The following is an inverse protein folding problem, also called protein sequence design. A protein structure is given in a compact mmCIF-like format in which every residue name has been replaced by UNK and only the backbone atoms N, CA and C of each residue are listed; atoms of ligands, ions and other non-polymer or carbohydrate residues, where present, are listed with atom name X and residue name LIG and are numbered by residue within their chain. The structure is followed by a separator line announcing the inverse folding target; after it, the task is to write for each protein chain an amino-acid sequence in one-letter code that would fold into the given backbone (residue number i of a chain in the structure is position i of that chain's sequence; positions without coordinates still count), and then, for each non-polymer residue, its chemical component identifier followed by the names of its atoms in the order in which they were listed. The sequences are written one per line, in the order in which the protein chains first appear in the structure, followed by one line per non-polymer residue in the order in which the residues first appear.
data_IF_327120469355
#
_entry.id   IF_327120469355
#
_cell.length_a   1.000
_cell.length_b   1.000
_cell.length_c   1.000
_cell.angle_alpha   90.00
_cell.angle_beta   90.00
_cell.angle_gamma   90.00
#
_symmetry.space_group_name_H-M   'P 1'
#
loop_
_entity.id
_entity.type
_entity.pdbx_description
1 polymer ?
#
# COMPACT_ATOMS: atom_id res chain seq x y z
N UNK A 1 -1.64 -23.38 46.35
CA UNK A 1 -2.73 -24.57 46.81
C UNK A 1 -3.31 -25.54 45.39
N UNK A 2 -2.39 -25.81 44.56
CA UNK A 2 -2.72 -27.74 44.43
C UNK A 2 -1.66 -27.46 42.65
N UNK A 3 -0.83 -27.85 42.83
CA UNK A 3 0.05 -29.06 42.34
C UNK A 3 -0.97 -30.17 41.58
N UNK A 4 -0.23 -30.38 39.91
CA UNK A 4 -0.50 -31.88 40.37
C UNK A 4 0.49 -32.02 38.75
N UNK A 5 1.81 -32.24 38.79
CA UNK A 5 2.76 -33.17 38.59
C UNK A 5 2.08 -34.61 38.38
N UNK A 6 2.92 -35.29 37.28
CA UNK A 6 3.07 -36.80 36.72
C UNK A 6 2.49 -36.79 34.86
N UNK A 7 3.28 -37.68 34.46
CA UNK A 7 4.30 -38.59 35.01
C UNK A 7 5.03 -39.33 33.03
N UNK A 8 6.63 -39.19 33.95
CA UNK A 8 7.54 -39.96 32.38
C UNK A 8 6.80 -41.40 32.26
N UNK A 9 7.22 -41.81 30.97
CA UNK A 9 7.47 -42.80 30.18
C UNK A 9 8.61 -42.79 29.39
N UNK A 10 9.53 -43.27 29.50
CA UNK A 10 11.11 -43.82 28.54
C UNK A 10 10.30 -45.16 27.98
N UNK A 11 10.99 -45.31 26.66
CA UNK A 11 11.33 -46.32 26.16
C UNK A 11 12.20 -46.04 25.31
N UNK A 12 13.50 -46.43 25.15
CA UNK A 12 14.34 -47.06 23.81
C UNK A 12 14.16 -48.13 23.43
N UNK A 13 14.56 -48.01 21.74
CA UNK A 13 15.19 -49.35 21.43
C UNK A 13 15.95 -48.52 20.05
N UNK A 14 16.84 -49.23 19.77
CA UNK A 14 17.92 -48.85 19.04
C UNK A 14 18.04 -49.64 18.16
N UNK A 15 19.02 -49.27 16.94
CA UNK A 15 19.65 -50.31 15.76
C UNK A 15 18.92 -50.87 14.75
N UNK A 16 19.36 -50.69 14.08
CA UNK A 16 20.55 -50.73 12.73
C UNK A 16 20.79 -50.34 11.44
N UNK A 17 22.04 -50.16 11.42
CA UNK A 17 22.80 -50.22 10.39
C UNK A 17 22.27 -51.25 9.20
N UNK A 18 22.35 -50.45 8.00
CA UNK A 18 23.04 -51.87 7.43
C UNK A 18 23.33 -50.97 5.50
N UNK A 19 24.78 -51.26 5.50
CA UNK A 19 25.29 -50.40 4.24
C UNK A 19 24.90 -51.90 3.13
N UNK A 20 24.92 -50.83 1.86
CA UNK A 20 25.08 -51.79 0.58
C UNK A 20 25.89 -50.50 -0.35
N UNK A 21 26.59 -50.26 -0.77
CA UNK A 21 27.77 -51.06 -1.63
C UNK A 21 27.38 -50.36 -3.48
N UNK A 22 28.15 -49.53 -4.02
CA UNK A 22 28.22 -49.45 -5.14
C UNK A 22 27.97 -50.64 -6.38
N UNK A 23 26.90 -50.61 -7.14
CA UNK A 23 28.01 -51.01 -8.39
C UNK A 23 26.96 -50.72 -9.52
N UNK A 24 27.87 -50.31 -10.34
CA UNK A 24 28.10 -49.38 -11.84
C UNK A 24 27.42 -50.67 -12.86
N UNK A 25 26.18 -50.39 -13.32
CA UNK A 25 26.45 -51.16 -15.15
C UNK A 25 25.50 -50.13 -15.86
N UNK A 26 26.33 -49.91 -16.05
CA UNK A 26 25.49 -48.59 -17.79
C UNK A 26 24.66 -49.86 -18.81
N UNK A 27 23.13 -49.42 -19.06
CA UNK A 27 22.96 -49.74 -20.24
C UNK A 27 21.92 -48.86 -20.71
N UNK A 28 21.41 -48.78 -21.66
CA UNK A 28 20.51 -47.61 -22.61
C UNK A 28 19.61 -47.64 -22.86
N UNK A 29 19.14 -46.37 -22.54
CA UNK A 29 17.78 -46.32 -23.76
C UNK A 29 16.37 -45.88 -22.71
N UNK A 30 16.18 -44.79 -23.06
CA UNK A 30 14.45 -44.29 -23.38
C UNK A 30 13.71 -43.23 -21.91
N UNK A 31 13.47 -42.20 -22.07
CA UNK A 31 12.39 -41.51 -22.01
C UNK A 31 12.06 -41.31 -20.38
N UNK A 32 12.72 -40.51 -19.66
CA UNK A 32 12.45 -39.88 -18.64
C UNK A 32 11.89 -38.53 -18.66
N UNK A 33 10.52 -38.20 -19.14
CA UNK A 33 10.36 -36.90 -19.27
C UNK A 33 9.88 -36.55 -17.57
N UNK A 34 11.18 -35.57 -18.18
CA UNK A 34 11.69 -34.95 -16.59
C UNK A 34 10.28 -34.25 -16.03
N UNK A 35 9.72 -34.83 -15.40
CA UNK A 35 8.23 -33.67 -14.34
C UNK A 35 8.92 -32.41 -13.68
N UNK A 36 9.00 -31.55 -14.29
CA UNK A 36 8.94 -30.72 -13.92
C UNK A 36 8.26 -30.29 -12.87
N UNK A 37 8.63 -29.85 -11.89
CA UNK A 37 7.73 -29.51 -10.34
C UNK A 37 7.39 -28.76 -10.58
N UNK A 38 5.69 -28.47 -10.70
CA UNK A 38 4.94 -27.99 -11.44
C UNK A 38 4.70 -26.45 -9.93
N UNK A 39 5.22 -27.16 -8.66
CA UNK A 39 5.08 -26.20 -7.54
C UNK A 39 6.19 -25.31 -7.68
N UNK A 40 7.13 -25.40 -8.07
CA UNK A 40 8.16 -24.20 -8.30
C UNK A 40 7.87 -23.27 -9.72
N UNK A 41 7.21 -24.02 -10.55
CA UNK A 41 7.15 -23.13 -11.52
C UNK A 41 5.65 -21.97 -11.27
N UNK A 42 4.99 -23.12 -10.42
CA UNK A 42 3.95 -21.39 -9.94
C UNK A 42 4.58 -20.85 -9.06
N UNK A 43 4.83 -21.35 -8.03
CA UNK A 43 5.89 -19.99 -7.20
C UNK A 43 6.81 -18.86 -7.98
N UNK A 44 7.34 -19.43 -8.55
CA UNK A 44 8.06 -18.27 -9.70
C UNK A 44 7.56 -17.65 -10.42
N UNK A 45 5.93 -18.09 -10.71
CA UNK A 45 4.84 -17.19 -11.86
C UNK A 45 4.26 -15.97 -10.45
N UNK A 46 3.94 -16.90 -9.50
CA UNK A 46 2.99 -15.78 -8.49
C UNK A 46 3.87 -14.60 -7.82
N UNK A 47 5.34 -15.08 -7.58
CA UNK A 47 6.55 -13.86 -7.53
C UNK A 47 6.92 -12.94 -8.43
N UNK A 48 6.87 -13.28 -9.58
CA UNK A 48 6.67 -12.31 -10.94
C UNK A 48 5.35 -11.48 -10.82
N UNK A 49 4.38 -12.18 -10.97
CA UNK A 49 3.00 -11.48 -10.74
C UNK A 49 2.85 -10.34 -9.72
N UNK A 50 3.37 -10.68 -8.37
CA UNK A 50 3.42 -9.65 -7.45
C UNK A 50 4.51 -8.44 -7.20
N UNK A 51 5.59 -8.72 -8.02
CA UNK A 51 6.59 -7.54 -8.02
C UNK A 51 6.08 -7.00 -9.51
N UNK A 52 5.66 -7.28 -10.69
CA UNK A 52 4.43 -6.62 -11.36
C UNK A 52 4.18 -5.94 -10.93
N UNK A 53 2.84 -6.11 -10.19
CA UNK A 53 1.71 -5.64 -9.46
C UNK A 53 2.30 -4.14 -8.76
N UNK A 54 3.15 -4.64 -7.86
CA UNK A 54 3.58 -3.97 -7.21
C UNK A 54 4.71 -2.79 -7.77
N UNK A 55 5.34 -2.83 -9.01
CA UNK A 55 5.63 -2.14 -9.90
C UNK A 55 4.87 -1.19 -10.26
N UNK A 56 3.94 -1.49 -10.67
CA UNK A 56 2.60 -0.69 -10.88
C UNK A 56 1.74 -0.16 -9.78
N UNK A 57 2.00 -0.40 -8.58
CA UNK A 57 1.18 0.48 -8.10
C UNK A 57 0.87 2.01 -7.95
N UNK A 58 0.27 2.31 -6.42
CA UNK A 58 -0.19 3.49 -6.59
C UNK A 58 0.79 4.37 -5.73
N UNK A 59 1.78 3.39 -5.26
CA UNK A 59 2.98 3.92 -4.54
C UNK A 59 3.98 4.43 -5.77
N UNK A 60 4.20 3.41 -6.83
CA UNK A 60 4.60 3.36 -7.98
C UNK A 60 4.64 4.62 -9.05
N UNK A 61 3.36 4.65 -8.86
CA UNK A 61 3.10 6.12 -9.67
C UNK A 61 3.51 7.33 -8.72
N UNK A 62 3.19 7.63 -7.25
CA UNK A 62 3.62 8.76 -6.64
C UNK A 62 5.21 8.55 -6.55
N UNK A 63 6.45 7.43 -6.35
CA UNK A 63 7.24 7.81 -6.86
C UNK A 63 8.28 8.00 -7.79
N UNK A 64 7.33 8.17 -9.00
CA UNK A 64 7.48 8.73 -10.22
C UNK A 64 7.09 9.66 -10.84
N UNK A 65 6.24 10.26 -10.06
CA UNK A 65 5.27 11.66 -10.29
C UNK A 65 6.05 13.03 -9.12
N UNK A 66 6.95 13.61 -10.36
CA UNK A 66 7.87 14.77 -9.25
C UNK A 66 7.16 15.75 -8.68
N UNK A 67 5.83 16.17 -8.71
CA UNK A 67 4.90 16.84 -7.69
C UNK A 67 4.70 16.28 -7.04
N UNK A 68 4.86 14.42 -6.24
CA UNK A 68 3.94 14.00 -5.17
C UNK A 68 5.78 13.56 -4.21
N UNK A 69 6.43 14.03 -4.46
CA UNK A 69 7.78 13.70 -4.19
C UNK A 69 8.10 13.68 -2.60
N UNK A 70 7.72 14.89 -2.30
CA UNK A 70 7.51 15.35 -0.39
C UNK A 70 6.20 14.70 0.20
N UNK A 71 5.37 14.32 -0.29
CA UNK A 71 3.99 13.07 0.39
C UNK A 71 4.97 11.94 -0.32
N UNK A 72 5.34 10.93 -1.34
CA UNK A 72 5.82 10.19 -1.04
C UNK A 72 6.73 9.81 -0.09
N UNK A 73 7.71 11.17 0.48
CA UNK A 73 9.26 10.55 1.62
C UNK A 73 8.03 10.60 2.88
N UNK A 74 6.93 11.02 3.06
CA UNK A 74 6.15 10.79 3.87
C UNK A 74 5.70 9.71 4.85
N UNK A 75 4.69 8.75 2.92
CA UNK A 75 4.76 8.21 2.91
C UNK A 75 5.43 7.08 3.26
N UNK A 76 6.54 6.88 3.03
CA UNK A 76 7.46 6.01 3.32
C UNK A 76 7.96 6.13 4.75
N UNK A 77 8.38 7.58 5.61
CA UNK A 77 8.64 7.74 6.63
C UNK A 77 7.62 7.10 7.67
N UNK A 78 6.51 7.28 7.52
CA UNK A 78 5.01 6.36 8.13
C UNK A 78 4.88 5.11 8.08
N UNK A 79 5.51 4.22 7.72
CA UNK A 79 5.70 2.89 7.14
C UNK A 79 4.47 2.63 6.42
N UNK A 80 3.88 3.60 5.22
CA UNK A 80 2.63 3.16 5.03
C UNK A 80 3.15 2.69 3.27
N UNK A 81 3.88 2.30 3.33
CA UNK A 81 4.44 1.61 1.78
C UNK A 81 3.69 0.20 1.16
N UNK A 82 3.82 -0.26 2.60
CA UNK A 82 3.23 -1.61 1.97
C UNK A 82 1.62 -2.03 1.64
N UNK A 83 1.20 -0.70 2.72
CA UNK A 83 -0.35 -0.99 2.54
C UNK A 83 -0.52 -0.40 1.48
N UNK A 84 -0.10 0.36 0.59
CA UNK A 84 -0.47 1.24 -0.70
C UNK A 84 0.11 0.15 -1.97
N UNK A 85 0.82 -0.60 -1.18
CA UNK A 85 1.45 -1.18 -2.57
C UNK A 85 1.46 -2.91 -2.98
N UNK A 86 1.24 -3.10 -1.70
CA UNK A 86 0.83 -4.73 -1.68
C UNK A 86 -0.74 -5.19 -1.48
N UNK A 87 -1.45 -3.44 -0.63
CA UNK A 87 -2.95 -4.24 -0.58
C UNK A 87 -3.68 -3.82 -1.51
N UNK A 88 -4.96 -5.10 -1.52
CA UNK A 88 -5.80 -5.38 -2.89
C UNK A 88 -6.53 -3.75 -3.92
N UNK A 89 -6.46 -3.29 -2.76
CA UNK A 89 -6.96 -1.46 -3.37
C UNK A 89 -8.58 -1.71 -3.63
N UNK A 90 -8.90 -0.98 -4.86
CA UNK A 90 -8.55 0.34 -5.12
C UNK A 90 -8.46 1.33 -4.48
N UNK A 91 -7.27 2.12 -4.83
CA UNK A 91 -7.19 3.20 -3.51
C UNK A 91 -7.21 4.56 -4.44
N UNK A 92 -7.82 5.88 -4.03
CA UNK A 92 -7.43 6.82 -4.88
C UNK A 92 -7.26 7.98 -3.52
N UNK A 93 -5.87 7.99 -4.22
CA UNK A 93 -4.72 8.78 -3.47
C UNK A 93 -5.22 10.43 -3.90
N UNK A 94 -5.26 11.01 -2.90
CA UNK A 94 -5.46 12.47 -3.18
C UNK A 94 -4.21 12.93 -2.56
N UNK A 95 -3.46 13.61 -3.22
CA UNK A 95 -1.76 13.42 -3.22
C UNK A 95 -1.23 15.21 -2.81
N UNK A 96 -1.09 15.45 -1.95
CA UNK A 96 -0.71 17.26 -1.63
C UNK A 96 0.82 17.08 -2.36
N UNK A 97 0.96 17.94 -3.39
CA UNK A 97 1.54 18.80 -4.19
C UNK A 97 3.10 19.06 -3.34
N UNK A 98 4.36 18.98 -3.60
CA UNK A 98 5.39 19.69 -3.09
C UNK A 98 5.65 21.33 -2.80
N UNK A 99 4.73 21.96 -3.29
CA UNK A 99 4.19 22.90 -3.40
C UNK A 99 3.18 23.32 -2.46
N UNK A 100 2.44 22.97 -2.20
CA UNK A 100 1.38 22.41 -0.76
C UNK A 100 1.67 22.25 0.40
N UNK A 101 2.88 21.17 0.10
CA UNK A 101 3.77 21.13 1.82
C UNK A 101 4.84 22.55 1.62
N UNK A 102 5.29 23.28 0.74
CA UNK A 102 6.23 24.41 0.75
C UNK A 102 4.98 25.80 1.50
N UNK A 103 3.77 25.21 1.62
CA UNK A 103 3.06 26.69 1.85
C UNK A 103 2.98 26.62 3.58
N UNK A 104 3.33 25.39 3.98
CA UNK A 104 2.91 25.22 5.61
C UNK A 104 4.15 25.64 6.17
N UNK A 105 4.04 26.33 7.64
CA UNK A 105 4.70 26.69 8.52
C UNK A 105 5.99 25.46 8.58
N UNK A 106 6.84 26.15 9.30
CA UNK A 106 8.52 25.51 9.61
C UNK A 106 7.66 24.31 11.06
N UNK A 107 7.20 25.26 11.87
CA UNK A 107 6.69 24.63 12.85
C UNK A 107 5.26 23.50 12.91
N UNK A 108 4.58 23.65 11.91
CA UNK A 108 3.60 22.79 11.46
C UNK A 108 4.53 20.95 10.67
N UNK A 109 5.45 21.53 9.87
CA UNK A 109 6.64 20.88 9.84
C UNK A 109 7.05 19.53 10.51
N UNK A 110 7.38 20.83 11.25
CA UNK A 110 8.25 20.07 12.61
C UNK A 110 7.32 19.30 13.33
N UNK A 111 6.30 19.45 13.62
CA UNK A 111 5.02 18.68 14.21
C UNK A 111 4.55 17.81 13.85
N UNK A 112 4.94 17.17 12.28
CA UNK A 112 4.24 16.41 11.94
C UNK A 112 5.62 15.33 11.99
N UNK A 113 6.95 15.91 12.12
CA UNK A 113 7.59 14.69 11.98
C UNK A 113 8.44 14.28 13.11
N UNK A 114 8.11 15.03 14.07
CA UNK A 114 9.16 15.15 15.36
C UNK A 114 8.80 13.73 16.34
N UNK A 115 9.48 13.31 16.97
CA UNK A 115 9.28 12.13 17.52
C UNK A 115 8.30 11.62 17.89
N UNK A 116 6.97 12.84 18.68
CA UNK A 116 5.78 12.48 18.81
C UNK A 116 4.73 12.77 17.72
N UNK A 117 5.07 12.69 16.34
CA UNK A 117 5.29 13.32 14.71
C UNK A 117 4.25 12.06 14.19
N UNK A 118 4.95 10.82 14.41
CA UNK A 118 4.69 9.52 13.63
C UNK A 118 3.12 9.18 13.60
N UNK A 119 2.66 9.19 14.25
CA UNK A 119 0.75 9.01 14.77
C UNK A 119 0.04 9.88 14.41
N UNK A 120 0.63 11.29 13.97
CA UNK A 120 -0.31 12.47 13.54
C UNK A 120 0.23 12.42 12.58
N UNK A 121 0.91 12.22 11.64
CA UNK A 121 1.91 12.22 10.36
C UNK A 121 1.01 10.71 9.51
N UNK A 122 1.00 9.86 10.31
CA UNK A 122 -0.10 8.55 9.46
C UNK A 122 -1.40 8.95 9.50
N UNK A 123 -1.76 9.45 10.79
CA UNK A 123 -3.75 9.87 10.62
C UNK A 123 -3.64 11.32 9.00
N UNK A 124 -2.55 12.22 9.58
CA UNK A 124 -3.11 12.83 7.91
C UNK A 124 -2.62 12.43 6.54
N UNK A 125 -1.74 11.56 7.11
CA UNK A 125 -1.45 10.71 5.69
C UNK A 125 -2.65 9.88 4.99
N UNK A 126 -3.34 8.76 6.04
CA UNK A 126 -4.76 8.18 5.65
C UNK A 126 -5.63 8.94 5.72
N UNK A 127 -5.43 10.13 6.36
CA UNK A 127 -6.64 11.10 5.90
C UNK A 127 -6.72 11.72 3.93
N UNK A 128 -5.55 11.29 3.59
CA UNK A 128 -5.31 11.33 2.50
C UNK A 128 -5.62 10.16 1.39
N UNK A 129 -6.06 9.11 1.37
CA UNK A 129 -6.64 7.91 1.20
C UNK A 129 -7.42 7.45 1.30
N UNK A 130 -8.38 7.51 0.39
CA UNK A 130 -9.23 6.68 0.04
C UNK A 130 -9.66 5.27 -0.43
N UNK A 131 -9.94 4.60 0.20
CA UNK A 131 -10.67 3.33 -0.39
C UNK A 131 -11.96 3.19 -1.35
N UNK A 132 -11.49 2.90 -2.63
CA UNK A 132 -12.64 2.64 -3.95
C UNK A 132 -11.45 3.49 -5.14
N UNK A 133 -12.27 3.38 -6.06
CA UNK A 133 -12.09 3.67 -7.30
C UNK A 133 -12.90 5.37 -7.97
N UNK A 134 -12.25 6.34 -7.75
CA UNK A 134 -13.04 7.58 -7.91
C UNK A 134 -11.99 8.18 -9.16
N UNK A 135 -12.25 8.42 -10.08
CA UNK A 135 -11.90 9.11 -11.20
C UNK A 135 -12.53 10.28 -11.19
N UNK A 136 -11.63 11.40 -11.62
CA UNK A 136 -11.96 12.95 -11.82
C UNK A 136 -13.41 12.83 -12.56
N UNK A 137 -13.56 12.66 -13.42
CA UNK A 137 -14.77 11.75 -13.88
C UNK A 137 -15.65 11.60 -13.17
N UNK A 138 -15.60 10.34 -12.57
CA UNK A 138 -17.30 10.09 -11.87
C UNK A 138 -17.32 10.99 -10.42
N UNK A 139 -16.17 11.62 -9.95
CA UNK A 139 -16.25 12.42 -8.83
C UNK A 139 -16.89 13.39 -9.10
N UNK A 140 -16.64 14.50 -10.49
CA UNK A 140 -17.51 15.48 -10.98
C UNK A 140 -18.41 15.10 -11.45
N UNK A 141 -19.58 14.46 -11.65
CA UNK A 141 -20.61 13.19 -12.06
C UNK A 141 -21.59 12.94 -10.55
N UNK A 142 -20.79 13.03 -10.05
CA UNK A 142 -21.32 13.12 -8.46
C UNK A 142 -21.67 14.24 -7.67
N UNK A 143 -20.45 15.01 -8.19
CA UNK A 143 -20.91 16.33 -7.00
C UNK A 143 -21.98 17.51 -8.25
N UNK A 144 -22.16 17.18 -9.65
CA UNK A 144 -23.40 17.61 -9.79
C UNK A 144 -24.61 17.85 -9.64
N UNK A 145 -24.84 17.32 -8.20
CA UNK A 145 -26.15 17.01 -7.27
C UNK A 145 -25.59 17.69 -5.85
N UNK A 146 -24.63 18.46 -5.83
CA UNK A 146 -24.39 18.87 -4.54
C UNK A 146 -22.60 18.35 -4.40
N UNK A 147 -22.35 18.46 -2.92
CA UNK A 147 -21.68 17.89 -2.55
C UNK A 147 -21.34 16.32 -1.97
N UNK A 148 -20.06 15.61 -2.58
CA UNK A 148 -19.86 14.06 -2.39
C UNK A 148 -19.13 13.91 -1.40
N UNK A 149 -19.42 13.09 -0.64
CA UNK A 149 -18.31 12.79 0.81
C UNK A 149 -18.05 11.46 0.62
N UNK A 150 -16.66 11.35 0.72
CA UNK A 150 -15.97 9.94 0.61
C UNK A 150 -15.27 9.66 2.23
N UNK A 151 -15.69 8.22 2.75
CA UNK A 151 -14.37 7.99 3.80
C UNK A 151 -13.14 7.78 3.68
N UNK A 152 -12.05 8.07 4.58
CA UNK A 152 -10.76 7.63 4.76
C UNK A 152 -10.14 6.65 4.95
N UNK A 153 -9.03 6.17 4.77
CA UNK A 153 -8.61 5.39 5.49
C UNK A 153 -8.19 5.77 6.76
N UNK A 154 -8.13 7.19 7.09
CA UNK A 154 -7.74 7.89 8.38
C UNK A 154 -9.11 7.55 9.44
N UNK A 155 -10.30 7.36 8.63
CA UNK A 155 -11.31 6.80 9.91
C UNK A 155 -12.21 8.53 9.42
N UNK A 156 -11.15 9.33 9.03
CA UNK A 156 -12.32 10.93 8.47
C UNK A 156 -12.60 10.96 7.44
N UNK A 157 -13.60 12.14 6.59
CA UNK A 157 -14.08 12.03 5.34
C UNK A 157 -13.36 13.48 4.20
N UNK A 158 -13.02 12.96 3.33
CA UNK A 158 -13.06 14.18 2.22
C UNK A 158 -14.58 14.21 1.46
N UNK A 159 -14.80 15.94 1.18
CA UNK A 159 -16.00 16.45 0.60
C UNK A 159 -15.67 16.91 -0.72
N UNK A 160 -15.86 16.41 -1.84
CA UNK A 160 -15.73 17.20 -3.16
C UNK A 160 -16.99 17.78 -3.53
N UNK A 161 -16.53 18.88 -4.18
CA UNK A 161 -17.74 20.38 -4.65
C UNK A 161 -16.41 20.74 -5.77
N UNK A 162 -17.51 21.83 -6.12
CA UNK A 162 -17.37 22.69 -7.38
C UNK A 162 -17.71 23.91 -7.01
N UNK A 163 -16.43 25.05 -7.10
CA UNK A 163 -16.27 26.66 -7.31
C UNK A 163 -16.18 26.99 -8.42
N UNK A 164 -17.01 27.25 -9.39
CA UNK A 164 -16.71 27.99 -10.42
C UNK A 164 -16.57 26.55 -11.25
N UNK A 165 -15.40 26.59 -12.36
CA UNK A 165 -15.29 25.96 -13.00
C UNK A 165 -14.08 24.54 -12.15
N UNK A 166 -13.99 24.62 -11.09
CA UNK A 166 -12.57 24.32 -10.21
C UNK A 166 -13.39 23.12 -9.58
N UNK A 167 -12.67 22.35 -9.33
CA UNK A 167 -13.08 20.79 -8.48
C UNK A 167 -12.12 20.88 -7.07
N UNK A 168 -12.72 20.76 -6.11
CA UNK A 168 -12.25 21.38 -4.47
C UNK A 168 -12.55 20.01 -3.94
N UNK A 169 -11.72 19.94 -2.78
CA UNK A 169 -11.67 18.61 -2.29
C UNK A 169 -11.59 19.82 -1.12
N UNK A 170 -12.86 19.22 0.40
CA UNK A 170 -12.46 20.03 2.15
C UNK A 170 -12.41 18.44 2.81
N UNK A 171 -11.45 18.82 3.98
CA UNK A 171 -11.72 17.51 4.75
C UNK A 171 -12.30 18.14 6.20
N UNK A 172 -12.75 16.97 7.32
CA UNK A 172 -13.49 17.22 8.28
C UNK A 172 -13.46 18.83 9.08
N UNK A 173 -11.91 19.55 8.76
CA UNK A 173 -11.89 20.02 9.65
C UNK A 173 -12.25 21.83 8.98
N UNK A 174 -12.20 21.45 7.78
CA UNK A 174 -12.51 22.80 7.18
C UNK A 174 -11.40 23.04 5.80
N UNK A 175 -10.63 22.40 5.73
CA UNK A 175 -9.39 22.90 5.08
C UNK A 175 -9.20 22.80 3.43
N UNK A 176 -9.21 23.14 2.55
CA UNK A 176 -9.94 22.82 1.09
C UNK A 176 -8.48 23.06 0.26
N UNK A 177 -9.06 22.72 -0.38
CA UNK A 177 -7.59 22.18 -1.54
C UNK A 177 -8.46 21.92 -3.12
N UNK A 178 -7.58 22.45 -3.90
CA UNK A 178 -7.74 22.28 -5.29
C UNK A 178 -7.44 21.06 -6.34
N UNK A 179 -8.48 20.20 -6.49
CA UNK A 179 -7.52 19.50 -7.70
C UNK A 179 -6.79 19.74 -8.85
N UNK A 180 -5.39 19.43 -9.13
CA UNK A 180 -4.81 20.22 -10.11
C UNK A 180 -4.84 18.91 -10.88
N UNK A 181 -3.51 18.12 -11.05
CA UNK A 181 -3.56 16.46 -11.88
C UNK A 181 -4.08 15.65 -11.60
N UNK A 182 -5.04 14.98 -12.51
CA UNK A 182 -5.98 13.92 -11.75
C UNK A 182 -6.15 12.63 -12.70
N UNK A 183 -6.68 11.76 -12.41
CA UNK A 183 -6.31 10.43 -12.88
C UNK A 183 -4.72 9.95 -13.10
N UNK A 184 -3.89 9.54 -13.30
CA UNK A 184 -2.57 9.07 -12.64
C UNK A 184 -2.68 7.83 -12.51
N UNK A 185 -3.47 7.01 -13.23
CA UNK A 185 -3.40 5.52 -13.14
C UNK A 185 -2.32 4.44 -12.94
N UNK A 186 -2.97 3.66 -12.10
CA UNK A 186 -2.09 2.28 -11.44
C UNK A 186 -2.59 1.13 -11.49
N UNK A 187 -2.28 -0.33 -10.92
CA UNK A 187 -2.74 -1.12 -11.45
C UNK A 187 -3.50 -1.47 -10.37
N UNK A 188 -3.63 -0.66 -8.89
CA UNK A 188 -4.25 -1.03 -7.75
C UNK A 188 -5.00 0.53 -7.38
N UNK A 189 -4.79 1.38 -8.32
CA UNK A 189 -5.93 2.45 -7.63
C UNK A 189 -5.44 3.90 -8.63
N UNK A 190 -5.53 4.92 -8.30
CA UNK A 190 -4.99 6.03 -8.68
C UNK A 190 -4.92 7.61 -7.59
N UNK A 191 -3.93 8.53 -8.67
CA UNK A 191 -3.57 9.53 -7.68
C UNK A 191 -4.23 10.52 -8.49
N UNK A 192 -4.72 11.84 -7.40
CA UNK A 192 -5.11 13.30 -7.71
C UNK A 192 -4.31 13.98 -7.19
N UNK A 193 -3.37 14.98 -7.90
CA UNK A 193 -2.79 15.89 -7.01
C UNK A 193 -3.17 17.18 -6.56
N UNK A 194 -3.46 17.80 -5.48
CA UNK A 194 -3.90 18.72 -4.93
C UNK A 194 -3.12 19.64 -4.18
N UNK A 195 -3.06 21.13 -4.12
CA UNK A 195 -2.51 22.19 -4.21
C UNK A 195 -2.79 22.67 -2.63
N UNK A 196 -3.24 21.91 -1.43
CA UNK A 196 -3.03 22.19 -0.40
C UNK A 196 -2.86 20.75 0.68
N UNK A 197 -1.90 21.06 2.07
CA UNK A 197 -2.50 19.86 2.50
C UNK A 197 -3.80 19.69 3.25
N UNK A 198 -4.21 18.67 3.19
CA UNK A 198 -5.18 18.32 4.62
C UNK A 198 -5.27 17.32 5.66
N UNK A 199 -5.77 18.39 6.44
CA UNK A 199 -5.73 17.70 8.13
C UNK A 199 -5.82 18.54 9.36
N UNK A 200 -5.83 18.07 10.14
CA UNK A 200 -5.75 18.85 11.79
C UNK A 200 -4.24 18.96 12.21
N UNK A 201 -3.16 19.77 12.26
CA UNK A 201 -1.76 19.80 12.46
C UNK A 201 -1.43 20.13 13.73
#
# INVERSE_FOLDING_TARGET
MRLYSFFICFLLTATTLLSCKNDVKNDTSEGAETAVDTTVVRSVKESKEEQKAIANSVLAKLMTTDETRTFTRYIISASLTDVISKGKGPYTIIAPSNEAFSKLSKATLDSLVGQSGNKTLQTVLKGHIVIGDFSSSSILQSVKNGEYTVPTMGGTSLTFFMEGSDLLVKDASGAVAKLGKTDILSANGQVHVIDAVLGNF
#
